data_IF_161964060214
#
_entry.id   IF_161964060214
#
_cell.length_a   1.000
_cell.length_b   1.000
_cell.length_c   1.000
_cell.angle_alpha   90.00
_cell.angle_beta   90.00
_cell.angle_gamma   90.00
#
_symmetry.space_group_name_H-M   'P 1'
#
loop_
_entity.id
_entity.type
_entity.pdbx_description
1 polymer ?
#
# COMPACT_ATOMS: atom_id res chain seq x y z
N UNK A 1 18.45 -8.73 37.32
CA UNK A 1 18.61 -8.28 35.77
C UNK A 1 17.38 -7.34 35.28
N UNK A 2 16.75 -6.58 35.56
CA UNK A 2 15.71 -5.62 35.58
C UNK A 2 15.42 -5.36 33.94
N UNK A 3 14.72 -5.37 33.20
CA UNK A 3 14.36 -5.02 32.17
C UNK A 3 12.71 -4.91 31.56
N UNK A 4 11.83 -4.23 32.33
CA UNK A 4 10.66 -3.70 31.91
C UNK A 4 10.96 -2.07 32.24
N UNK A 5 10.25 -1.19 31.72
CA UNK A 5 9.25 -1.54 30.29
C UNK A 5 9.45 -0.67 29.30
N UNK A 6 8.82 -0.85 28.69
CA UNK A 6 7.78 -0.21 27.34
C UNK A 6 6.43 -0.19 27.24
N UNK A 7 5.76 0.39 28.17
CA UNK A 7 4.43 1.29 27.63
C UNK A 7 4.49 1.93 26.57
N UNK A 8 4.15 2.13 25.41
CA UNK A 8 3.27 2.57 24.42
C UNK A 8 2.45 2.27 23.53
N UNK A 9 1.09 2.72 23.39
CA UNK A 9 -0.26 2.33 22.55
C UNK A 9 -0.81 1.68 22.41
N UNK A 10 -1.61 2.00 23.44
CA UNK A 10 -3.22 1.27 23.45
C UNK A 10 -3.88 2.26 22.09
N UNK A 11 -4.96 2.02 22.01
CA UNK A 11 -5.91 2.57 20.81
C UNK A 11 -5.44 2.76 18.86
N UNK A 12 -5.70 1.78 18.58
CA UNK A 12 -5.98 1.76 17.46
C UNK A 12 -7.33 1.48 16.93
N UNK A 13 -8.54 1.83 17.86
CA UNK A 13 -9.80 1.01 17.20
C UNK A 13 -9.78 0.01 16.15
N UNK A 14 -11.26 -0.86 15.99
CA UNK A 14 -10.98 -1.94 15.01
C UNK A 14 -12.81 -0.98 15.35
N UNK A 15 -12.72 0.19 14.20
CA UNK A 15 -13.68 0.61 13.20
C UNK A 15 -13.70 0.23 12.43
N UNK A 16 -15.00 -0.28 12.28
CA UNK A 16 -15.63 -1.57 11.05
C UNK A 16 -15.00 -1.37 9.70
N UNK A 17 -14.99 -2.15 9.29
CA UNK A 17 -13.93 -2.03 7.87
C UNK A 17 -15.05 -1.78 6.90
N UNK A 18 -15.34 -0.77 6.58
CA UNK A 18 -16.51 -0.49 5.78
C UNK A 18 -15.34 -0.20 4.60
N UNK A 19 -15.64 -1.20 3.45
CA UNK A 19 -14.64 -1.34 2.15
C UNK A 19 -14.96 -0.01 1.26
N UNK A 20 -14.03 0.95 1.32
CA UNK A 20 -14.06 2.42 0.98
C UNK A 20 -13.95 2.05 -0.41
N UNK A 21 -14.86 2.11 -1.25
CA UNK A 21 -14.77 1.74 -3.04
C UNK A 21 -12.99 2.66 -3.35
N UNK A 22 -12.12 2.30 -3.82
CA UNK A 22 -11.39 2.81 -4.60
C UNK A 22 -11.23 2.35 -6.20
N UNK A 23 -10.83 2.99 -7.15
CA UNK A 23 -10.67 2.73 -8.47
C UNK A 23 -9.15 1.66 -8.71
N UNK A 24 -9.39 1.76 -9.80
CA UNK A 24 -8.20 0.84 -10.56
C UNK A 24 -7.21 1.65 -11.58
N UNK A 25 -5.90 1.48 -11.55
CA UNK A 25 -5.87 1.79 -12.81
C UNK A 25 -5.11 0.61 -13.87
N UNK A 26 -5.44 0.86 -14.92
CA UNK A 26 -5.88 0.27 -16.15
C UNK A 26 -4.73 0.41 -16.72
N UNK A 27 -4.36 1.90 -17.58
CA UNK A 27 -4.50 2.07 -18.66
C UNK A 27 -2.89 2.78 -18.27
N UNK A 28 -1.44 1.96 -19.29
CA UNK A 28 -0.23 2.33 -19.71
C UNK A 28 0.14 3.84 -19.19
N UNK A 29 -0.81 4.36 -19.82
CA UNK A 29 -0.19 6.35 -19.41
C UNK A 29 -0.60 6.80 -17.94
N UNK A 30 -1.67 6.08 -17.50
CA UNK A 30 -1.97 6.85 -15.74
C UNK A 30 -0.74 5.84 -14.75
N UNK A 31 0.10 4.38 -15.28
CA UNK A 31 1.06 3.82 -14.89
C UNK A 31 2.28 4.83 -15.18
N UNK A 32 2.51 5.23 -15.96
CA UNK A 32 3.67 6.23 -16.48
C UNK A 32 3.48 7.54 -16.05
N UNK A 33 2.32 7.87 -15.57
CA UNK A 33 2.02 9.27 -15.06
C UNK A 33 2.63 9.29 -13.24
N UNK A 34 1.92 8.33 -12.61
CA UNK A 34 2.09 8.01 -11.36
C UNK A 34 3.94 7.32 -10.99
N UNK A 35 4.58 6.93 -11.84
CA UNK A 35 5.69 7.00 -12.00
C UNK A 35 6.81 8.36 -11.72
N UNK A 36 6.03 9.60 -12.29
CA UNK A 36 6.60 10.80 -12.08
C UNK A 36 6.17 11.76 -10.56
N UNK A 37 5.49 10.88 -10.14
CA UNK A 37 5.22 11.61 -8.38
C UNK A 37 5.56 11.07 -7.51
N UNK A 38 5.47 11.18 -5.86
CA UNK A 38 6.39 10.66 -5.31
C UNK A 38 6.29 9.42 -5.16
N UNK A 39 7.76 8.86 -4.76
CA UNK A 39 8.31 7.97 -4.63
C UNK A 39 8.74 7.67 -3.04
N UNK A 40 8.21 6.28 -2.72
CA UNK A 40 8.22 5.88 -0.82
C UNK A 40 8.68 4.53 -0.81
N UNK A 41 10.35 4.52 -1.12
CA UNK A 41 10.69 2.91 -1.12
C UNK A 41 10.56 2.19 -0.05
N UNK A 42 10.47 0.80 0.07
CA UNK A 42 9.99 0.30 1.08
C UNK A 42 10.86 -1.34 0.94
N UNK A 43 11.07 -1.89 2.09
CA UNK A 43 11.73 -3.35 2.31
C UNK A 43 10.98 -4.55 1.53
N UNK A 44 9.73 -4.20 1.18
CA UNK A 44 8.54 -5.33 0.66
C UNK A 44 7.86 -4.80 -0.53
N UNK A 45 7.94 -3.31 -0.84
CA UNK A 45 7.46 -2.83 -2.33
C UNK A 45 7.77 -1.47 -2.36
N UNK A 46 7.87 -1.38 -3.47
CA UNK A 46 8.25 0.53 -3.74
C UNK A 46 6.35 0.80 -3.80
N UNK A 47 6.25 2.25 -3.16
CA UNK A 47 5.10 2.73 -3.35
C UNK A 47 5.09 4.28 -4.30
N UNK A 48 4.28 4.30 -5.16
CA UNK A 48 5.05 5.50 -5.82
C UNK A 48 3.04 6.48 -5.88
N UNK A 49 3.29 7.45 -5.55
CA UNK A 49 1.80 7.83 -5.70
C UNK A 49 1.75 9.41 -6.14
N UNK A 50 0.97 9.77 -7.32
CA UNK A 50 0.49 11.10 -7.38
C UNK A 50 -1.10 11.73 -7.18
N UNK A 51 -0.87 12.99 -6.90
CA UNK A 51 -1.70 13.85 -6.61
C UNK A 51 -2.16 14.32 -8.04
N UNK A 52 -3.52 14.12 -8.66
CA UNK A 52 -4.26 14.40 -9.58
C UNK A 52 -5.03 15.83 -9.02
N UNK A 53 -4.84 16.33 -8.34
CA UNK A 53 -5.10 17.38 -7.74
C UNK A 53 -7.06 17.57 -8.35
N UNK A 54 -7.23 16.30 -8.42
CA UNK A 54 -8.71 16.03 -7.99
C UNK A 54 -9.63 16.01 -6.94
N UNK A 55 -10.82 15.91 -6.62
CA UNK A 55 -11.58 15.60 -5.60
C UNK A 55 -12.39 13.26 -5.54
N UNK A 56 -11.95 13.16 -6.90
CA UNK A 56 -12.27 11.66 -7.44
C UNK A 56 -11.53 10.44 -6.55
N UNK A 57 -12.50 9.56 -6.59
CA UNK A 57 -11.81 8.05 -5.46
C UNK A 57 -10.45 7.97 -5.95
N UNK A 58 -9.67 7.21 -5.02
CA UNK A 58 -8.56 6.88 -5.30
C UNK A 58 -8.17 5.61 -5.81
N UNK A 59 -7.12 5.88 -7.08
CA UNK A 59 -6.71 4.63 -7.58
C UNK A 59 -5.62 3.95 -7.54
N UNK A 60 -6.19 2.30 -7.65
CA UNK A 60 -4.77 1.69 -7.19
C UNK A 60 -4.58 0.91 -8.40
N UNK A 61 -3.24 0.77 -8.47
CA UNK A 61 -2.34 0.12 -9.71
C UNK A 61 -1.41 -0.68 -8.70
N UNK A 62 -0.96 -2.02 -9.08
CA UNK A 62 -0.75 -3.17 -8.86
C UNK A 62 0.68 -3.54 -9.70
N UNK A 63 1.46 -3.34 -9.29
CA UNK A 63 2.91 -3.96 -10.28
C UNK A 63 3.88 -5.10 -9.44
N UNK A 64 4.32 -6.21 -10.51
CA UNK A 64 5.17 -7.32 -9.63
C UNK A 64 6.13 -7.68 -10.68
N UNK A 65 7.21 -7.18 -10.94
CA UNK A 65 8.51 -7.56 -11.97
C UNK A 65 8.64 -8.92 -11.61
N UNK A 66 9.20 -9.22 -13.21
CA UNK A 66 9.61 -10.43 -14.05
C UNK A 66 10.82 -10.96 -12.83
N UNK A 67 11.44 -10.11 -12.23
CA UNK A 67 12.81 -10.32 -11.35
C UNK A 67 12.25 -11.02 -10.15
N UNK A 68 10.76 -11.02 -9.91
CA UNK A 68 10.57 -11.48 -8.41
C UNK A 68 10.22 -12.89 -8.68
N UNK A 69 9.84 -13.27 -9.72
CA UNK A 69 9.52 -15.11 -10.21
C UNK A 69 8.79 -15.30 -10.78
N UNK A 70 8.20 -16.85 -10.85
CA UNK A 70 7.60 -17.62 -12.41
C UNK A 70 6.10 -16.68 -11.45
N UNK A 71 5.10 -17.05 -12.43
CA UNK A 71 3.69 -16.56 -12.55
C UNK A 71 3.20 -17.18 -11.27
N UNK A 72 3.07 -17.95 -10.38
CA UNK A 72 2.75 -18.43 -9.20
C UNK A 72 3.25 -17.52 -8.43
N UNK A 73 4.29 -17.23 -7.97
CA UNK A 73 4.36 -16.33 -7.17
C UNK A 73 4.00 -14.91 -7.43
N UNK A 74 4.19 -14.54 -8.63
CA UNK A 74 3.43 -13.26 -8.77
C UNK A 74 2.16 -12.89 -8.88
N UNK A 75 1.51 -14.24 -8.85
CA UNK A 75 0.33 -13.91 -8.33
C UNK A 75 -0.41 -13.65 -7.00
N UNK A 76 0.12 -14.64 -5.68
CA UNK A 76 0.31 -14.76 -5.11
C UNK A 76 0.75 -13.32 -4.23
N UNK A 77 1.43 -12.81 -4.87
CA UNK A 77 1.88 -11.44 -4.49
C UNK A 77 0.77 -10.30 -4.75
N UNK A 78 0.62 -10.20 -5.73
CA UNK A 78 -0.79 -9.67 -5.91
C UNK A 78 -1.87 -10.08 -5.04
N UNK A 79 -2.31 -11.17 -4.97
CA UNK A 79 -3.19 -11.29 -4.33
C UNK A 79 -3.38 -10.97 -3.02
N UNK A 80 -2.19 -10.92 -2.33
CA UNK A 80 -1.42 -10.17 -0.98
C UNK A 80 -2.03 -9.16 -0.65
N UNK A 81 -1.47 -8.21 -1.71
CA UNK A 81 -1.24 -6.56 -1.79
C UNK A 81 -2.63 -6.68 -2.12
N UNK A 82 -3.51 -6.90 -2.90
CA UNK A 82 -5.17 -6.86 -3.46
C UNK A 82 -5.57 -7.00 -1.65
N UNK A 83 -5.64 -7.85 -1.14
CA UNK A 83 -6.41 -8.07 0.12
C UNK A 83 -6.07 -7.26 1.16
N UNK A 84 -4.35 -6.72 0.90
CA UNK A 84 -4.05 -5.63 2.43
C UNK A 84 -4.64 -4.45 1.75
N UNK A 85 -4.86 -4.10 0.87
CA UNK A 85 -5.26 -2.90 0.41
C UNK A 85 -7.01 -2.62 0.24
N UNK A 86 -7.29 -4.14 0.45
CA UNK A 86 -8.48 -4.05 0.20
C UNK A 86 -9.60 -3.58 1.59
N UNK A 87 -8.71 -4.39 2.45
CA UNK A 87 -9.03 -4.63 4.24
C UNK A 87 -8.30 -3.45 4.77
N UNK A 88 -7.53 -2.56 4.52
CA UNK A 88 -6.55 -1.97 5.77
C UNK A 88 -6.31 -0.44 4.68
N UNK A 89 -5.70 -0.80 3.66
CA UNK A 89 -4.92 0.37 3.24
C UNK A 89 -5.86 1.62 2.46
N UNK A 90 -7.11 1.30 2.11
CA UNK A 90 -8.43 1.72 1.18
C UNK A 90 -8.74 3.21 2.08
N UNK A 91 -8.74 2.99 3.15
CA UNK A 91 -9.18 4.02 4.47
C UNK A 91 -8.20 4.96 4.67
N UNK A 92 -6.25 5.06 4.48
CA UNK A 92 -5.40 5.57 3.99
C UNK A 92 -5.52 6.34 3.31
N UNK A 93 -5.65 5.87 2.09
CA UNK A 93 -5.86 6.59 0.89
C UNK A 93 -6.26 7.82 0.87
N UNK A 94 -5.69 9.07 0.39
CA UNK A 94 -6.16 10.61 0.08
C UNK A 94 -7.08 10.27 -1.19
N UNK A 95 -8.23 10.94 -1.04
CA UNK A 95 -8.75 10.96 -2.36
C UNK A 95 -8.23 11.56 -3.51
N UNK A 96 -7.95 12.30 -4.86
CA UNK A 96 -7.18 12.58 -5.94
C UNK A 96 -6.17 12.17 -6.38
N UNK A 97 -5.67 11.03 -5.66
CA UNK A 97 -4.02 10.26 -5.46
C UNK A 97 -4.31 9.25 -6.51
N UNK A 98 -3.50 8.92 -7.58
CA UNK A 98 -2.74 7.76 -7.81
C UNK A 98 -2.26 6.59 -6.99
N UNK A 99 -2.42 5.30 -6.88
CA UNK A 99 -1.15 4.62 -5.89
C UNK A 99 -0.77 3.30 -7.02
N UNK A 100 0.50 3.55 -7.22
CA UNK A 100 1.29 2.18 -7.74
C UNK A 100 2.02 1.62 -6.23
N UNK A 101 1.79 0.16 -6.62
CA UNK A 101 2.09 -0.30 -5.46
C UNK A 101 3.20 -1.60 -6.29
N UNK A 102 4.28 -1.24 -6.16
CA UNK A 102 5.62 -2.06 -6.71
C UNK A 102 5.95 -3.43 -5.62
N UNK A 103 5.29 -4.27 -5.94
CA UNK A 103 5.77 -5.23 -4.59
C UNK A 103 7.07 -6.17 -4.86
N UNK A 104 7.48 -6.36 -4.50
CA UNK A 104 8.99 -7.46 -3.98
C UNK A 104 8.74 -8.78 -3.91
N UNK A 105 9.97 -9.61 -4.20
CA UNK A 105 9.46 -11.16 -2.90
C UNK A 105 8.98 -11.38 -1.81
N UNK A 106 10.00 -10.57 -0.93
CA UNK A 106 9.89 -10.35 0.59
C UNK A 106 8.92 -10.23 1.05
N UNK A 107 7.62 -9.71 0.37
CA UNK A 107 6.31 -9.74 0.57
C UNK A 107 5.61 -10.86 0.92
N UNK A 108 6.13 -12.53 0.26
CA UNK A 108 6.12 -13.59 0.57
C UNK A 108 6.26 -14.39 2.00
N UNK A 109 7.43 -13.64 2.76
CA UNK A 109 8.42 -14.08 3.73
C UNK A 109 7.70 -13.15 5.26
N UNK A 110 6.79 -12.10 4.65
CA UNK A 110 6.41 -11.18 6.11
C UNK A 110 5.07 -11.97 6.56
N UNK A 111 4.73 -12.01 8.05
CA UNK A 111 3.07 -12.08 8.10
C UNK A 111 2.50 -10.70 7.40
N UNK A 112 0.94 -11.91 7.15
CA UNK A 112 -0.16 -10.60 6.45
C UNK A 112 -0.49 -9.12 7.12
N UNK A 113 -0.50 -10.05 8.92
CA UNK A 113 -0.83 -8.18 9.42
C UNK A 113 0.65 -7.04 9.28
N UNK A 114 2.06 -7.63 9.56
CA UNK A 114 2.94 -6.70 9.05
C UNK A 114 3.41 -6.17 7.70
N UNK A 115 2.31 -6.81 6.91
CA UNK A 115 2.63 -6.45 5.69
C UNK A 115 1.15 -5.26 5.50
N UNK A 116 0.07 -5.27 6.50
CA UNK A 116 -0.59 -4.08 5.99
C UNK A 116 -0.07 -3.25 6.99
N UNK A 117 0.02 -2.96 7.85
CA UNK A 117 0.70 -2.20 9.01
C UNK A 117 2.04 -1.61 8.24
N UNK A 118 2.75 -1.98 7.41
CA UNK A 118 3.78 -1.67 6.56
C UNK A 118 3.23 -0.62 5.15
N UNK A 119 1.73 -1.11 4.82
CA UNK A 119 1.26 -0.30 3.86
C UNK A 119 0.54 0.91 4.39
N UNK A 120 -0.46 0.87 5.61
CA UNK A 120 -1.10 2.17 6.55
C UNK A 120 0.11 3.01 6.14
N UNK A 121 1.62 2.61 6.99
CA UNK A 121 1.99 3.50 7.35
C UNK A 121 2.94 3.65 6.05
N UNK A 122 3.24 3.56 5.06
CA UNK A 122 3.54 4.40 3.76
C UNK A 122 2.79 4.95 2.89
N UNK A 123 0.91 4.45 2.83
CA UNK A 123 0.03 5.05 2.31
C UNK A 123 -0.22 6.26 3.12
N UNK A 124 -0.18 5.99 4.40
CA UNK A 124 -0.57 7.32 5.07
C UNK A 124 -0.04 8.77 4.96
N UNK A 125 -0.56 10.03 4.44
CA UNK A 125 0.41 10.88 3.88
C UNK A 125 0.59 11.70 5.07
N UNK A 126 1.89 11.34 5.64
CA UNK A 126 2.35 12.38 7.18
C UNK A 126 2.39 13.61 6.51
N UNK A 127 1.36 14.15 6.63
CA UNK A 127 1.33 15.26 6.46
C UNK A 127 2.59 16.02 6.94
N UNK A 128 3.45 16.87 6.07
CA UNK A 128 4.45 17.67 6.12
C UNK A 128 3.60 18.75 7.16
N UNK A 129 3.59 18.93 8.33
CA UNK A 129 3.38 20.13 9.15
C UNK A 129 4.95 21.14 8.99
#
# INVERSE_FOLDING_TARGET
MPVEPHTAGEKSETSAVGIRPYGRLTKRAEFLAVRQGEKRRGRLFLLEVLDRGDAGEPRVGFTVTKKVGNAVTRNRIRRRLKEAVRTHAADDMADGNDYVIVGRRDILNVPFGELKAELSRRISRKSRA
#
